data_IF_570010174829
#
_entry.id   IF_570010174829
#
_cell.length_a   1.000
_cell.length_b   1.000
_cell.length_c   1.000
_cell.angle_alpha   90.00
_cell.angle_beta   90.00
_cell.angle_gamma   90.00
#
_symmetry.space_group_name_H-M   'P 1'
#
loop_
_entity.id
_entity.type
_entity.pdbx_description
1 polymer ?
#
# COMPACT_ATOMS: atom_id res chain seq x y z
N UNK A 1 -31.90 -4.41 -26.46
CA UNK A 1 -30.16 -4.82 -26.26
C UNK A 1 -28.99 -4.50 -26.67
N UNK A 2 -28.62 -4.00 -25.85
CA UNK A 2 -27.33 -2.88 -25.94
C UNK A 2 -26.22 -3.95 -27.21
N UNK A 3 -25.43 -3.24 -28.72
CA UNK A 3 -25.03 -3.71 -29.40
C UNK A 3 -23.61 -4.37 -28.38
N UNK A 4 -23.13 -5.34 -28.66
CA UNK A 4 -22.58 -6.00 -27.69
C UNK A 4 -20.77 -5.56 -28.32
N UNK A 5 -20.75 -5.02 -29.69
CA UNK A 5 -19.53 -4.79 -29.98
C UNK A 5 -18.96 -3.46 -29.17
N UNK A 6 -20.03 -2.13 -28.44
CA UNK A 6 -19.95 -1.21 -28.06
C UNK A 6 -19.85 -1.28 -26.81
N UNK A 7 -19.71 -2.39 -25.60
CA UNK A 7 -20.33 -2.16 -24.41
C UNK A 7 -19.46 -3.34 -23.48
N UNK A 8 -18.51 -3.69 -22.58
CA UNK A 8 -18.10 -4.74 -21.85
C UNK A 8 -18.46 -4.72 -20.48
N UNK A 9 -18.69 -5.82 -19.48
CA UNK A 9 -18.78 -5.89 -18.28
C UNK A 9 -17.57 -4.90 -17.90
N UNK A 10 -18.01 -4.14 -16.83
CA UNK A 10 -17.19 -3.04 -16.23
C UNK A 10 -16.66 -4.20 -14.74
N UNK A 11 -15.27 -4.63 -14.91
CA UNK A 11 -14.90 -5.47 -13.69
C UNK A 11 -13.40 -4.24 -12.96
N UNK A 12 -13.10 -4.96 -11.89
CA UNK A 12 -11.92 -4.49 -10.82
C UNK A 12 -10.91 -3.56 -11.74
N UNK A 13 -10.31 -4.61 -12.61
CA UNK A 13 -9.24 -4.25 -13.60
C UNK A 13 -9.53 -3.35 -14.99
N UNK A 14 -11.04 -3.24 -15.17
CA UNK A 14 -11.36 -2.82 -16.56
C UNK A 14 -12.10 -1.71 -15.99
N UNK A 15 -12.44 -0.68 -15.39
CA UNK A 15 -13.42 0.27 -14.78
C UNK A 15 -12.76 1.49 -15.00
N UNK A 16 -13.32 1.93 -15.98
CA UNK A 16 -12.56 3.84 -16.18
C UNK A 16 -14.22 4.12 -16.13
N UNK A 17 -13.95 5.37 -14.97
CA UNK A 17 -15.09 5.92 -14.80
C UNK A 17 -16.00 6.44 -15.61
N UNK A 18 -15.29 7.52 -16.35
CA UNK A 18 -16.24 7.88 -18.06
C UNK A 18 -16.61 6.86 -18.81
N UNK A 19 -16.15 5.86 -18.99
CA UNK A 19 -16.85 4.48 -20.15
C UNK A 19 -18.24 3.93 -19.08
N UNK A 20 -17.73 4.08 -17.84
CA UNK A 20 -18.75 4.08 -17.07
C UNK A 20 -20.24 4.56 -16.76
N UNK A 21 -19.90 5.64 -16.78
CA UNK A 21 -20.74 7.21 -16.72
C UNK A 21 -21.34 7.05 -18.02
N UNK A 22 -20.83 7.07 -19.46
CA UNK A 22 -21.58 6.67 -20.83
C UNK A 22 -22.00 5.60 -20.62
N UNK A 23 -22.07 4.85 -19.91
CA UNK A 23 -23.42 3.29 -20.29
C UNK A 23 -23.96 3.27 -19.15
N UNK A 24 -24.06 4.48 -18.37
CA UNK A 24 -25.00 4.31 -17.06
C UNK A 24 -25.80 5.58 -16.58
N UNK A 25 -26.00 5.68 -17.01
CA UNK A 25 -27.03 7.37 -17.25
C UNK A 25 -27.60 7.56 -16.17
N UNK A 26 -28.09 6.57 -15.30
CA UNK A 26 -28.64 6.87 -14.17
C UNK A 26 -27.65 7.45 -12.95
N UNK A 27 -26.42 6.75 -13.35
CA UNK A 27 -25.10 6.60 -12.28
C UNK A 27 -24.69 8.35 -12.90
N UNK A 28 -24.21 8.58 -13.77
CA UNK A 28 -24.19 9.78 -14.21
C UNK A 28 -25.14 10.63 -13.63
N UNK A 29 -26.17 10.96 -13.38
CA UNK A 29 -26.85 11.37 -12.23
C UNK A 29 -26.55 11.32 -10.78
N UNK A 30 -26.36 10.42 -10.52
CA UNK A 30 -25.57 10.10 -9.31
C UNK A 30 -24.61 10.52 -8.99
N UNK A 31 -23.52 10.82 -9.49
CA UNK A 31 -22.39 11.41 -9.94
C UNK A 31 -22.32 13.07 -10.02
N UNK A 32 -23.31 13.66 -10.70
CA UNK A 32 -24.01 15.23 -10.85
C UNK A 32 -24.49 15.51 -9.85
N UNK A 33 -25.33 14.22 -8.88
CA UNK A 33 -25.80 14.95 -7.71
C UNK A 33 -24.62 14.93 -6.37
N UNK A 34 -23.62 14.72 -6.55
CA UNK A 34 -22.14 14.47 -5.59
C UNK A 34 -22.10 13.29 -5.05
N UNK A 35 -22.26 12.29 -5.86
CA UNK A 35 -22.50 10.77 -5.87
C UNK A 35 -20.57 10.52 -6.45
N UNK A 36 -20.75 9.26 -5.96
CA UNK A 36 -19.59 8.07 -6.73
C UNK A 36 -19.51 7.26 -7.81
N UNK A 37 -19.02 7.08 -8.48
CA UNK A 37 -19.27 6.36 -9.73
C UNK A 37 -18.79 4.92 -9.20
N UNK A 38 -17.28 5.03 -8.64
CA UNK A 38 -16.70 3.65 -8.27
C UNK A 38 -17.53 3.06 -6.85
N UNK A 39 -17.92 3.81 -5.98
CA UNK A 39 -18.67 3.62 -4.81
C UNK A 39 -19.92 2.58 -5.53
N UNK A 40 -20.73 3.43 -6.29
CA UNK A 40 -21.67 2.61 -6.53
C UNK A 40 -21.33 1.72 -7.54
N UNK A 41 -20.43 0.97 -8.13
CA UNK A 41 -20.33 0.65 -8.95
C UNK A 41 -19.21 -0.94 -7.87
N UNK A 42 -19.08 -0.60 -6.60
CA UNK A 42 -18.62 -1.18 -5.79
C UNK A 42 -19.86 -2.08 -5.30
N UNK A 43 -20.60 -1.43 -4.76
CA UNK A 43 -22.03 -1.60 -4.06
C UNK A 43 -23.07 -2.22 -4.96
N UNK A 44 -23.11 -1.62 -5.93
CA UNK A 44 -23.89 -2.16 -6.24
C UNK A 44 -23.88 -2.67 -8.08
N UNK A 45 -22.88 -1.97 -8.91
CA UNK A 45 -22.77 -2.41 -10.64
C UNK A 45 -22.28 -3.47 -10.52
N UNK A 46 -21.26 -4.20 -9.46
CA UNK A 46 -20.48 -5.51 -9.92
C UNK A 46 -21.69 -6.46 -9.88
N UNK A 47 -22.34 -6.57 -8.78
CA UNK A 47 -24.19 -7.34 -8.45
C UNK A 47 -24.62 -7.29 -9.46
N UNK A 48 -24.91 -6.12 -10.21
CA UNK A 48 -25.59 -5.99 -11.45
C UNK A 48 -25.41 -6.25 -12.27
N UNK A 49 -23.98 -6.68 -12.82
CA UNK A 49 -23.47 -6.99 -13.85
C UNK A 49 -23.48 -6.03 -14.93
N UNK A 50 -23.03 -4.47 -14.12
CA UNK A 50 -23.30 -3.48 -14.95
C UNK A 50 -21.77 -3.49 -16.04
N UNK A 51 -22.34 -2.58 -17.56
CA UNK A 51 -21.47 -2.67 -18.56
C UNK A 51 -20.52 -1.28 -18.30
N UNK A 52 -19.66 -0.83 -19.19
CA UNK A 52 -19.17 0.02 -19.54
C UNK A 52 -19.22 0.46 -21.11
N UNK A 53 -18.78 1.22 -21.43
CA UNK A 53 -18.39 1.70 -23.24
C UNK A 53 -17.19 1.13 -23.27
N UNK A 54 -17.08 -0.02 -24.24
CA UNK A 54 -15.66 -0.41 -24.60
C UNK A 54 -14.47 0.93 -24.80
N UNK A 55 -12.89 0.61 -24.80
CA UNK A 55 -12.45 1.56 -25.51
C UNK A 55 -12.77 1.91 -26.74
N UNK A 56 -12.52 0.98 -27.79
CA UNK A 56 -12.71 1.16 -29.08
C UNK A 56 -13.94 2.03 -29.59
N UNK A 57 -15.33 1.95 -28.86
CA UNK A 57 -16.61 2.28 -28.76
C UNK A 57 -16.15 4.05 -28.50
N UNK A 58 -14.90 4.12 -27.83
CA UNK A 58 -15.24 5.40 -27.33
C UNK A 58 -14.22 6.39 -27.71
N UNK A 59 -13.02 5.71 -29.19
CA UNK A 59 -12.61 6.19 -29.69
C UNK A 59 -11.12 6.14 -29.23
N UNK A 60 -10.73 5.22 -28.01
CA UNK A 60 -9.64 5.46 -27.22
C UNK A 60 -9.15 4.43 -27.43
N UNK A 61 -7.51 4.60 -28.53
CA UNK A 61 -6.57 3.36 -28.65
C UNK A 61 -6.30 2.46 -27.25
N UNK A 62 -6.07 1.56 -28.54
CA UNK A 62 -5.39 0.00 -27.20
C UNK A 62 -6.14 0.25 -25.86
N UNK A 63 -5.44 -1.01 -24.99
CA UNK A 63 -5.98 -1.67 -23.56
C UNK A 63 -5.54 -0.18 -23.09
N UNK A 64 -6.23 -0.40 -21.96
CA UNK A 64 -5.94 0.45 -20.95
C UNK A 64 -4.63 0.30 -20.25
N UNK A 65 -3.65 -1.13 -20.48
CA UNK A 65 -2.66 -1.48 -20.10
C UNK A 65 -1.87 -0.30 -20.75
N UNK A 66 -2.10 -1.08 -22.06
CA UNK A 66 -0.70 0.14 -23.22
C UNK A 66 -0.95 1.53 -22.96
N UNK A 67 -2.83 2.18 -22.78
CA UNK A 67 -2.32 3.36 -22.84
C UNK A 67 -1.42 3.98 -21.42
N UNK A 68 -1.34 3.27 -20.36
CA UNK A 68 -1.12 3.66 -19.29
C UNK A 68 0.83 3.55 -19.01
N UNK A 69 1.15 2.25 -19.53
CA UNK A 69 2.45 2.10 -20.52
C UNK A 69 2.84 3.02 -21.15
N UNK A 70 2.07 4.03 -22.12
CA UNK A 70 2.45 4.82 -22.70
C UNK A 70 2.81 5.75 -22.25
N UNK A 71 1.49 6.54 -21.25
CA UNK A 71 1.53 7.33 -20.37
C UNK A 71 3.04 7.70 -19.62
N UNK A 72 3.57 6.75 -18.89
CA UNK A 72 4.42 6.82 -17.95
C UNK A 72 6.06 6.19 -18.74
N UNK A 73 6.05 5.59 -19.60
CA UNK A 73 7.26 4.95 -20.17
C UNK A 73 8.11 5.79 -20.62
N UNK A 74 8.05 7.61 -20.94
CA UNK A 74 9.03 8.52 -21.14
C UNK A 74 9.17 8.99 -19.04
N UNK A 75 9.09 8.15 -18.36
CA UNK A 75 9.53 8.69 -16.93
C UNK A 75 10.56 7.31 -16.54
N UNK A 76 10.42 5.89 -17.46
CA UNK A 76 11.02 4.82 -17.15
C UNK A 76 12.44 5.56 -17.35
N UNK A 77 13.05 5.09 -16.50
CA UNK A 77 15.14 5.65 -16.72
C UNK A 77 15.92 4.22 -15.74
N UNK A 78 16.28 3.99 -16.49
CA UNK A 78 16.82 2.44 -15.90
C UNK A 78 18.02 3.02 -14.98
N UNK A 79 18.94 3.87 -15.72
CA UNK A 79 20.18 4.92 -15.36
C UNK A 79 19.92 5.38 -14.13
N UNK A 80 18.74 4.91 -13.58
CA UNK A 80 18.63 5.60 -12.20
C UNK A 80 17.94 4.50 -10.90
N UNK A 81 17.69 2.95 -11.39
CA UNK A 81 17.47 2.41 -10.69
C UNK A 81 18.86 1.77 -10.20
N UNK A 82 18.40 0.59 -9.39
CA UNK A 82 19.42 -0.58 -8.86
C UNK A 82 20.88 -0.75 -9.96
N UNK A 83 20.21 -0.61 -11.32
CA UNK A 83 21.91 -1.71 -11.73
C UNK A 83 20.68 -2.48 -12.97
N UNK A 84 19.59 -2.60 -12.82
CA UNK A 84 19.03 -3.72 -13.88
C UNK A 84 18.23 -2.82 -14.75
N UNK A 85 17.92 -3.81 -15.56
CA UNK A 85 16.86 -3.35 -16.97
C UNK A 85 15.49 -3.80 -17.10
N UNK A 86 14.44 -3.38 -17.71
CA UNK A 86 13.29 -2.96 -17.95
C UNK A 86 12.65 -4.48 -18.74
N UNK A 87 11.60 -5.26 -18.53
CA UNK A 87 11.58 -6.02 -19.43
C UNK A 87 9.78 -6.18 -19.37
N UNK A 88 8.93 -6.53 -20.52
CA UNK A 88 7.82 -6.83 -20.37
C UNK A 88 7.16 -7.97 -19.34
N UNK A 89 6.22 -8.23 -18.82
CA UNK A 89 5.80 -9.56 -18.10
C UNK A 89 4.69 -9.77 -18.94
N UNK A 90 4.11 -9.15 -19.46
CA UNK A 90 2.79 -9.41 -20.11
C UNK A 90 3.15 -9.02 -21.62
N UNK A 91 2.30 -8.38 -22.63
CA UNK A 91 2.20 -7.90 -23.90
C UNK A 91 3.29 -6.78 -24.10
N UNK A 92 3.68 -7.20 -25.37
CA UNK A 92 4.78 -5.90 -25.14
C UNK A 92 4.06 -4.33 -25.51
N UNK A 93 4.84 -3.25 -25.09
CA UNK A 93 4.75 -2.02 -24.76
C UNK A 93 3.52 -1.68 -24.03
N UNK A 94 3.21 -2.67 -22.96
CA UNK A 94 2.35 -2.94 -22.03
C UNK A 94 2.46 -3.03 -20.69
N UNK A 95 2.25 -2.49 -19.81
CA UNK A 95 1.93 -2.93 -18.29
C UNK A 95 1.74 -4.14 -18.09
N UNK A 96 1.88 -5.37 -17.18
CA UNK A 96 2.84 -4.90 -16.15
C UNK A 96 4.21 -4.82 -16.58
N UNK A 97 5.96 -4.50 -16.14
CA UNK A 97 6.70 -4.25 -16.34
C UNK A 97 7.44 -4.88 -15.24
N UNK A 98 8.68 -5.68 -15.26
CA UNK A 98 9.74 -6.10 -14.26
C UNK A 98 10.63 -5.29 -14.95
N UNK A 99 11.43 -4.66 -13.33
CA UNK A 99 12.85 -4.28 -13.50
C UNK A 99 14.16 -4.69 -12.57
N UNK A 100 15.00 -5.34 -12.91
CA UNK A 100 15.90 -5.92 -12.22
C UNK A 100 15.49 -7.49 -12.10
N UNK A 101 15.87 -7.98 -10.97
CA UNK A 101 15.22 -9.63 -10.41
C UNK A 101 13.82 -8.50 -9.41
N UNK A 102 13.02 -9.64 -9.64
CA UNK A 102 12.03 -9.69 -8.48
C UNK A 102 12.63 -10.29 -7.30
N UNK A 103 12.19 -9.89 -5.99
CA UNK A 103 13.06 -10.14 -5.07
C UNK A 103 11.61 -10.97 -4.53
N UNK A 104 10.64 -11.02 -4.71
CA UNK A 104 9.65 -11.61 -4.20
C UNK A 104 8.77 -12.38 -4.37
N UNK A 105 8.20 -13.40 -4.23
CA UNK A 105 7.03 -13.97 -4.63
C UNK A 105 5.96 -13.73 -4.03
N UNK A 106 4.56 -13.74 -3.83
CA UNK A 106 3.20 -13.47 -3.29
C UNK A 106 3.00 -14.49 -2.53
N UNK A 107 3.45 -16.04 -2.52
CA UNK A 107 3.88 -17.13 -1.61
C UNK A 107 4.99 -17.03 -0.68
N UNK A 108 5.50 -16.29 -0.56
CA UNK A 108 6.43 -15.95 0.59
C UNK A 108 6.28 -14.86 1.46
N UNK A 109 4.79 -14.59 0.91
CA UNK A 109 4.19 -13.80 2.49
C UNK A 109 2.84 -14.51 3.05
N UNK A 110 2.48 -14.16 4.33
CA UNK A 110 1.34 -14.93 5.27
C UNK A 110 0.19 -13.99 3.88
N UNK A 111 -0.09 -13.43 3.50
CA UNK A 111 -1.24 -13.50 2.68
C UNK A 111 -0.31 -11.71 2.13
N UNK A 112 -1.33 -11.46 1.01
CA UNK A 112 -1.07 -10.25 0.27
C UNK A 112 -1.62 -8.43 0.60
N UNK A 113 -0.57 -7.88 1.20
CA UNK A 113 -0.97 -6.59 1.33
C UNK A 113 -1.81 -6.13 1.33
N UNK A 114 -3.40 -5.41 1.62
CA UNK A 114 -4.35 -4.83 0.95
C UNK A 114 -5.01 -4.08 1.70
N UNK A 115 -4.77 -2.56 1.00
CA UNK A 115 -4.73 -1.24 1.78
C UNK A 115 -5.86 -0.16 1.45
N UNK A 116 -6.77 0.42 1.17
CA UNK A 116 -7.42 1.10 0.39
C UNK A 116 -6.46 2.55 -0.30
N UNK A 117 -5.34 2.88 0.28
CA UNK A 117 -4.67 3.89 0.54
C UNK A 117 -4.49 5.26 1.50
N UNK A 118 -4.20 6.16 1.14
CA UNK A 118 -4.30 7.46 2.44
C UNK A 118 -5.36 7.85 1.45
N UNK A 119 -6.22 8.84 2.19
CA UNK A 119 -7.68 9.00 1.57
C UNK A 119 -6.94 10.65 0.80
N UNK A 120 -6.19 11.59 1.75
CA UNK A 120 -5.64 12.43 1.41
C UNK A 120 -5.10 12.31 -0.44
N UNK A 121 -4.44 11.05 -0.99
CA UNK A 121 -3.55 10.42 -1.87
C UNK A 121 -4.62 10.10 -2.84
N UNK A 122 -5.44 9.52 -2.75
CA UNK A 122 -6.06 8.79 -3.20
C UNK A 122 -7.28 10.07 -4.02
N UNK A 123 -7.52 11.08 -3.05
CA UNK A 123 -8.57 12.14 -3.63
C UNK A 123 -8.30 13.37 -4.41
N UNK A 124 -6.68 13.27 -3.93
CA UNK A 124 -5.46 13.82 -4.80
C UNK A 124 -5.68 13.20 -5.98
N UNK A 125 -4.99 12.33 -6.50
CA UNK A 125 -5.25 11.23 -7.72
C UNK A 125 -6.13 11.61 -8.71
N UNK A 126 -7.44 11.58 -7.94
CA UNK A 126 -8.67 11.64 -8.71
C UNK A 126 -8.93 12.92 -9.00
N UNK A 127 -8.38 14.05 -8.51
CA UNK A 127 -8.92 15.06 -8.63
C UNK A 127 -8.05 15.97 -9.86
N UNK A 128 -6.87 15.02 -9.95
CA UNK A 128 -5.93 15.92 -10.92
C UNK A 128 -5.89 14.60 -11.85
N UNK A 129 -6.28 14.51 -13.03
CA UNK A 129 -6.04 13.38 -14.14
C UNK A 129 -5.07 13.12 -14.86
N UNK A 130 -4.64 14.76 -15.42
CA UNK A 130 -3.65 15.08 -15.72
C UNK A 130 -2.47 15.01 -14.95
N UNK A 131 -2.35 14.90 -13.64
CA UNK A 131 -0.76 14.84 -13.04
C UNK A 131 -0.49 13.32 -12.79
N UNK A 132 0.51 13.28 -12.44
CA UNK A 132 1.20 11.76 -12.63
C UNK A 132 1.73 11.41 -11.17
N UNK A 133 1.33 10.70 -10.63
CA UNK A 133 1.77 9.71 -9.52
C UNK A 133 2.59 8.46 -9.38
N UNK A 134 3.42 8.23 -8.09
CA UNK A 134 3.69 7.08 -7.93
C UNK A 134 3.14 6.12 -6.56
N UNK A 135 2.43 5.09 -6.61
CA UNK A 135 2.30 4.22 -4.76
C UNK A 135 3.23 3.09 -5.09
N UNK A 136 4.31 3.56 -3.84
CA UNK A 136 5.06 2.36 -3.67
C UNK A 136 4.55 1.49 -2.25
N UNK A 137 4.88 0.46 -3.27
CA UNK A 137 4.30 -0.68 -2.32
C UNK A 137 2.86 -1.28 -2.18
N UNK A 138 2.11 -1.28 -3.60
CA UNK A 138 0.87 -1.01 -3.63
C UNK A 138 0.02 -1.80 -3.12
N UNK A 139 0.68 -3.18 -2.91
CA UNK A 139 0.28 -4.35 -2.57
C UNK A 139 -1.25 -4.67 -3.36
N UNK A 140 -2.21 -4.91 -2.78
CA UNK A 140 -3.24 -5.16 -3.58
C UNK A 140 -4.68 -3.66 -2.75
N UNK A 141 -4.77 -3.19 -4.38
CA UNK A 141 -5.59 -1.81 -4.27
C UNK A 141 -7.05 -2.40 -4.66
N UNK A 142 -8.16 -1.63 -3.86
CA UNK A 142 -9.86 -2.08 -4.16
C UNK A 142 -9.36 -1.56 -5.91
N UNK A 143 -9.17 -0.06 -5.80
CA UNK A 143 -9.14 0.78 -7.45
C UNK A 143 -7.66 0.90 -7.73
N UNK A 144 -7.17 1.19 -9.05
CA UNK A 144 -6.10 1.69 -9.37
C UNK A 144 -6.86 2.84 -10.54
N UNK A 145 -5.48 3.85 -10.49
CA UNK A 145 -5.89 5.29 -11.45
C UNK A 145 -5.07 4.71 -12.70
N UNK A 146 -5.61 5.51 -13.73
CA UNK A 146 -4.85 5.38 -15.04
C UNK A 146 -3.63 6.37 -14.66
N UNK A 147 -3.92 7.43 -13.82
CA UNK A 147 -2.79 8.62 -13.28
C UNK A 147 -1.66 8.19 -12.83
N UNK A 148 -1.74 7.26 -11.87
CA UNK A 148 -0.78 6.39 -10.86
C UNK A 148 -0.11 5.37 -11.34
N UNK A 149 1.24 4.86 -11.21
CA UNK A 149 2.26 4.18 -11.87
C UNK A 149 2.07 3.66 -10.24
N UNK A 150 1.40 1.62 -10.10
CA UNK A 150 1.59 1.12 -9.02
C UNK A 150 3.26 0.49 -9.23
N UNK A 151 3.41 0.24 -8.22
CA UNK A 151 4.74 -0.22 -7.64
C UNK A 151 4.69 -1.19 -7.17
N UNK A 152 5.09 -2.29 -7.10
CA UNK A 152 5.76 -3.47 -5.93
C UNK A 152 6.99 -4.58 -5.74
N UNK A 153 6.77 -5.15 -5.33
CA UNK A 153 8.34 -6.09 -5.14
C UNK A 153 8.12 -7.62 -5.63
N UNK A 154 7.10 -7.61 -5.23
CA UNK A 154 6.38 -9.19 -5.70
C UNK A 154 5.23 -8.54 -7.08
N UNK A 155 4.51 -9.86 -7.94
CA UNK A 155 3.46 -9.66 -9.17
C UNK A 155 2.16 -9.35 -8.36
N UNK A 156 2.04 -8.50 -7.57
CA UNK A 156 0.53 -8.04 -7.47
C UNK A 156 -0.36 -7.97 -9.15
N UNK A 157 -2.04 -7.86 -8.57
CA UNK A 157 -2.99 -7.50 -9.22
C UNK A 157 -2.82 -6.20 -9.67
N UNK A 158 -2.35 -5.42 -8.97
CA UNK A 158 -2.53 -3.58 -8.42
C UNK A 158 -1.41 -3.60 -9.38
N UNK A 159 -0.55 -4.51 -9.12
CA UNK A 159 1.03 -3.82 -9.68
C UNK A 159 1.23 -3.89 -11.32
N UNK A 160 1.97 -2.02 -11.59
CA UNK A 160 2.31 -2.16 -12.89
C UNK A 160 3.76 -2.27 -13.00
N UNK A 161 4.63 -2.28 -12.10
CA UNK A 161 6.02 -2.23 -12.15
C UNK A 161 6.26 -3.26 -11.16
N UNK A 162 6.99 -4.25 -11.07
CA UNK A 162 7.61 -5.02 -10.01
C UNK A 162 9.13 -4.98 -10.14
N UNK A 163 9.43 -4.88 -9.02
CA UNK A 163 10.87 -4.23 -8.64
C UNK A 163 11.47 -4.96 -7.60
N UNK A 164 13.10 -4.76 -7.60
CA UNK A 164 13.96 -5.42 -6.01
C UNK A 164 13.59 -4.75 -5.07
N UNK A 165 13.60 -4.73 -3.86
CA UNK A 165 13.42 -4.06 -2.50
C UNK A 165 14.98 -3.67 -2.33
N UNK A 166 15.62 -2.61 -3.23
CA UNK A 166 16.79 -2.10 -3.10
C UNK A 166 16.90 -0.58 -2.87
N UNK A 167 15.47 0.40 -2.79
CA UNK A 167 15.05 1.33 -2.52
C UNK A 167 15.94 2.25 -3.33
N UNK A 168 15.96 2.10 -4.63
CA UNK A 168 16.15 2.98 -5.52
C UNK A 168 15.32 2.32 -6.70
N UNK A 169 14.71 3.31 -7.65
CA UNK A 169 14.06 3.66 -8.05
C UNK A 169 13.94 3.98 -10.09
N UNK A 170 13.53 3.02 -10.56
CA UNK A 170 14.18 3.51 -11.65
C UNK A 170 13.04 4.13 -13.03
N UNK A 171 12.89 5.38 -12.21
CA UNK A 171 12.15 6.64 -12.40
C UNK A 171 12.68 7.42 -12.42
N UNK A 172 12.62 8.55 -13.71
CA UNK A 172 13.33 9.76 -14.24
C UNK A 172 13.09 10.94 -13.10
N UNK A 173 14.82 11.87 -12.71
CA UNK A 173 14.62 13.00 -11.73
C UNK A 173 12.88 14.07 -11.90
N UNK A 174 12.62 14.51 -11.28
CA UNK A 174 11.64 15.90 -11.34
C UNK A 174 10.74 15.10 -12.32
N UNK A 175 9.88 14.03 -12.09
CA UNK A 175 8.79 14.06 -13.16
C UNK A 175 7.34 13.48 -12.70
N UNK A 176 7.47 13.09 -11.19
CA UNK A 176 6.44 12.80 -10.34
C UNK A 176 5.84 14.11 -9.79
N UNK A 177 4.35 14.79 -9.92
CA UNK A 177 3.83 15.03 -9.53
C UNK A 177 3.56 14.86 -7.82
N UNK A 178 3.15 13.27 -7.32
CA UNK A 178 2.94 13.23 -6.10
C UNK A 178 3.51 11.73 -5.97
N UNK A 179 4.08 11.12 -4.45
CA UNK A 179 4.09 10.12 -3.95
C UNK A 179 3.47 9.43 -2.81
N UNK A 180 2.65 8.50 -3.06
CA UNK A 180 2.74 7.46 -1.51
C UNK A 180 3.16 6.70 -1.38
N UNK A 181 3.45 6.30 -0.65
CA UNK A 181 3.62 4.91 0.71
C UNK A 181 3.22 4.64 1.69
N UNK A 182 2.37 3.76 1.70
CA UNK A 182 1.65 3.20 3.05
C UNK A 182 2.07 1.92 4.02
N UNK A 183 2.81 2.07 5.09
CA UNK A 183 2.80 0.62 5.36
C UNK A 183 3.74 0.12 4.39
N UNK A 184 4.80 0.88 4.09
CA UNK A 184 6.08 -0.27 3.54
C UNK A 184 7.22 0.53 3.40
N UNK A 185 7.66 1.83 4.49
CA UNK A 185 8.61 1.93 4.73
C UNK A 185 9.16 1.22 5.66
N UNK A 186 8.99 0.49 6.68
CA UNK A 186 9.21 -0.01 7.69
C UNK A 186 9.64 -1.53 7.14
N UNK A 187 9.38 -1.88 6.06
CA UNK A 187 9.86 -3.24 5.24
C UNK A 187 11.05 -2.61 4.45
N UNK A 188 11.17 -1.75 4.65
CA UNK A 188 12.47 -1.10 3.94
C UNK A 188 13.94 -1.06 4.79
N UNK A 189 14.58 -1.75 3.80
CA UNK A 189 16.43 -1.58 4.81
C UNK A 189 16.68 -0.54 4.85
N UNK A 190 16.92 0.48 3.91
CA UNK A 190 17.45 1.86 4.18
C UNK A 190 16.00 2.58 3.31
N UNK A 191 15.29 3.32 4.85
CA UNK A 191 13.82 3.97 4.76
C UNK A 191 14.84 5.10 4.16
N UNK A 192 15.74 5.92 4.71
CA UNK A 192 16.50 7.10 4.45
C UNK A 192 16.68 7.67 2.74
N UNK A 193 17.29 6.33 2.24
CA UNK A 193 17.46 6.15 0.71
C UNK A 193 16.39 6.22 -0.22
N UNK A 194 15.60 5.61 -0.20
CA UNK A 194 13.89 5.76 -0.37
C UNK A 194 13.44 7.13 -0.06
N UNK A 195 13.38 7.93 1.04
CA UNK A 195 13.20 8.88 0.88
C UNK A 195 13.74 10.10 0.22
N UNK A 196 15.40 9.96 0.27
CA UNK A 196 15.96 10.53 -0.87
C UNK A 196 15.49 10.43 -2.60
N UNK A 197 15.19 9.43 -3.03
CA UNK A 197 14.66 8.88 -3.93
C UNK A 197 13.46 9.95 -3.96
N UNK A 198 11.86 9.89 -2.95
CA UNK A 198 11.21 10.24 -3.18
C UNK A 198 11.55 12.12 -3.64
N UNK A 199 12.31 12.29 -3.32
CA UNK A 199 12.34 13.39 -3.27
C UNK A 199 12.79 13.85 -4.85
N UNK A 200 14.32 13.16 -5.25
CA UNK A 200 14.81 13.15 -6.79
C UNK A 200 13.50 13.47 -7.70
N UNK A 201 12.80 12.18 -7.52
CA UNK A 201 11.60 11.61 -8.52
C UNK A 201 10.55 12.84 -8.29
N UNK A 202 10.31 13.48 -7.58
CA UNK A 202 9.65 14.42 -7.54
C UNK A 202 9.37 15.72 -7.99
N UNK A 203 8.51 16.00 -8.64
CA UNK A 203 9.12 17.95 -9.23
C UNK A 203 9.21 19.02 -8.27
N UNK A 204 9.66 20.16 -8.43
CA UNK A 204 9.29 21.37 -7.58
C UNK A 204 8.23 20.94 -7.37
N UNK A 205 7.59 21.41 -5.85
CA UNK A 205 6.01 21.40 -5.24
C UNK A 205 4.97 19.97 -5.45
N UNK A 206 5.90 19.02 -5.73
CA UNK A 206 5.29 17.78 -5.38
C UNK A 206 5.21 17.38 -4.21
N UNK A 207 4.59 16.62 -4.19
CA UNK A 207 3.85 15.99 -2.80
C UNK A 207 4.38 14.27 -2.75
N UNK A 208 4.75 14.32 -1.11
CA UNK A 208 5.21 12.55 -0.61
C UNK A 208 3.77 12.39 0.80
N UNK A 209 3.23 11.32 0.60
CA UNK A 209 2.14 10.95 1.04
C UNK A 209 2.76 9.66 2.20
N UNK A 210 2.92 9.84 3.28
CA UNK A 210 3.17 8.39 3.92
C UNK A 210 2.24 8.24 5.37
N UNK A 211 2.26 6.94 5.07
CA UNK A 211 1.67 6.40 6.62
C UNK A 211 2.63 5.09 6.11
N UNK A 212 3.36 5.37 8.26
CA UNK A 212 4.29 4.41 8.58
C UNK A 212 3.55 3.96 10.37
N UNK A 213 3.49 2.78 10.54
CA UNK A 213 2.97 2.56 11.67
C UNK A 213 4.73 2.50 12.36
N UNK A 214 3.94 2.91 14.46
CA UNK A 214 4.92 3.22 14.96
C UNK A 214 4.68 2.07 16.26
N UNK A 215 3.15 1.49 16.94
CA UNK A 215 2.97 0.54 18.40
C UNK A 215 2.22 -0.17 17.17
N UNK A 216 3.11 -1.17 16.45
CA UNK A 216 2.65 -2.44 15.53
C UNK A 216 3.67 -3.37 16.21
N UNK A 217 3.12 -4.94 16.08
CA UNK A 217 3.64 -6.12 16.36
C UNK A 217 4.53 -6.24 15.12
N UNK A 218 5.66 -6.87 14.92
CA UNK A 218 6.15 -7.48 13.92
C UNK A 218 5.40 -8.10 13.04
N UNK A 219 5.30 -7.62 11.57
CA UNK A 219 4.56 -8.20 10.51
C UNK A 219 4.93 -7.94 9.07
N UNK A 220 4.11 -8.88 8.00
CA UNK A 220 4.71 -8.01 6.53
C UNK A 220 6.28 -9.19 6.45
N UNK A 221 6.21 -10.46 6.59
CA UNK A 221 7.38 -11.58 6.17
C UNK A 221 7.59 -11.44 4.50
N UNK A 222 8.96 -10.96 4.39
CA UNK A 222 10.39 -11.54 5.09
C UNK A 222 10.55 -10.54 6.10
N UNK A 223 10.29 -9.31 5.66
CA UNK A 223 11.07 -8.11 6.40
C UNK A 223 10.51 -7.30 7.09
N UNK A 224 10.30 -6.97 8.27
CA UNK A 224 9.98 -5.91 8.92
C UNK A 224 11.17 -5.36 9.95
N UNK A 225 11.64 -4.25 9.31
CA UNK A 225 13.42 -3.57 9.87
C UNK A 225 12.48 -2.24 11.29
N UNK A 226 11.94 -1.73 10.66
CA UNK A 226 11.92 -0.21 11.75
C UNK A 226 10.40 -0.17 11.60
N UNK A 227 9.96 0.63 12.98
CA UNK A 227 8.75 1.10 13.36
C UNK A 227 9.09 2.79 13.98
N UNK A 228 8.28 3.55 13.09
CA UNK A 228 8.90 5.26 13.40
C UNK A 228 7.49 5.74 14.14
N UNK A 229 8.59 6.78 15.25
CA UNK A 229 7.91 7.74 16.11
C UNK A 229 7.35 9.28 15.11
N UNK A 230 6.57 9.58 15.57
CA UNK A 230 6.61 10.61 14.70
C UNK A 230 7.74 11.76 14.41
N UNK A 231 8.46 11.81 15.06
CA UNK A 231 9.85 12.47 14.93
C UNK A 231 10.26 11.48 14.12
N UNK A 232 10.57 10.17 14.12
CA UNK A 232 11.71 9.59 13.19
C UNK A 232 11.32 9.69 12.08
N UNK A 233 9.87 9.84 11.68
CA UNK A 233 9.22 9.84 10.37
C UNK A 233 9.62 11.24 9.96
N UNK A 234 9.22 12.92 10.91
CA UNK A 234 9.53 13.86 10.96
C UNK A 234 10.92 13.66 9.76
N UNK A 235 11.94 13.13 10.95
CA UNK A 235 13.65 13.67 10.47
C UNK A 235 14.00 12.51 9.10
N UNK A 236 12.98 11.32 8.61
CA UNK A 236 13.21 11.22 7.30
C UNK A 236 12.83 11.75 6.36
N UNK A 237 12.18 12.93 6.11
CA UNK A 237 11.80 13.79 5.36
C UNK A 237 11.87 15.37 5.10
N UNK A 238 12.66 15.64 6.66
CA UNK A 238 13.36 16.82 6.89
C UNK A 238 14.38 17.67 5.95
N UNK A 239 14.77 16.91 5.06
CA UNK A 239 15.58 17.41 3.63
C UNK A 239 14.62 17.01 2.54
N UNK A 240 14.85 18.21 2.01
CA UNK A 240 14.27 18.27 0.63
C UNK A 240 12.59 18.53 0.63
N UNK A 241 11.70 18.34 1.67
CA UNK A 241 10.29 18.84 1.73
C UNK A 241 9.84 19.82 2.97
N UNK A 242 9.01 20.95 2.86
CA UNK A 242 8.30 21.61 3.49
C UNK A 242 6.77 20.41 4.12
N UNK A 243 7.19 20.28 5.40
CA UNK A 243 5.93 19.67 5.80
C UNK A 243 4.43 19.90 6.06
N UNK A 244 3.40 20.03 5.43
CA UNK A 244 2.19 20.46 5.03
C UNK A 244 1.42 19.84 6.42
N UNK A 245 1.57 18.56 6.94
CA UNK A 245 0.78 18.18 7.78
C UNK A 245 1.63 16.46 8.23
N UNK A 246 1.32 16.50 9.69
CA UNK A 246 1.89 15.48 10.54
C UNK A 246 0.96 14.82 11.71
N UNK A 247 -0.04 13.81 11.26
CA UNK A 247 -0.68 14.18 12.51
C UNK A 247 -0.82 12.41 12.91
N UNK A 248 -1.69 12.22 13.83
CA UNK A 248 -2.36 10.39 13.91
C UNK A 248 -3.72 10.45 13.24
N UNK A 249 -3.93 9.68 12.73
CA UNK A 249 -4.99 9.34 11.31
C UNK A 249 -5.70 8.37 12.03
N UNK A 250 -7.15 8.23 11.48
CA UNK A 250 -7.87 7.25 11.90
C UNK A 250 -7.74 5.70 11.70
N UNK A 251 -6.79 5.45 11.04
CA UNK A 251 -5.98 3.89 11.68
C UNK A 251 -4.60 3.91 12.62
N UNK A 252 -4.48 5.24 13.08
CA UNK A 252 -3.53 5.21 13.55
C UNK A 252 -3.68 5.11 15.43
N UNK A 253 -4.94 5.30 15.42
CA UNK A 253 -5.56 5.15 16.91
C UNK A 253 -4.83 4.63 17.78
N UNK A 254 -4.88 4.41 19.28
CA UNK A 254 -4.47 3.88 20.43
C UNK A 254 -5.22 2.75 20.36
N UNK A 255 -6.56 2.46 20.32
CA UNK A 255 -7.50 1.19 19.89
C UNK A 255 -6.44 0.41 18.89
N UNK A 256 -6.32 0.33 17.67
CA UNK A 256 -5.86 -0.13 16.94
C UNK A 256 -4.67 -0.96 17.10
N UNK A 257 -3.67 0.16 18.03
CA UNK A 257 -2.33 -0.52 18.88
C UNK A 257 -2.87 -1.42 19.80
N UNK A 258 -3.69 -1.33 20.93
CA UNK A 258 -4.42 -2.08 21.63
C UNK A 258 -4.88 -3.27 21.18
N UNK A 259 -5.75 -3.01 20.46
CA UNK A 259 -6.43 -4.58 19.34
C UNK A 259 -5.64 -5.53 19.35
N UNK A 260 -4.51 -4.73 18.29
CA UNK A 260 -3.68 -5.59 17.76
C UNK A 260 -2.64 -6.28 18.91
N UNK A 261 -2.14 -5.74 19.59
CA UNK A 261 -0.88 -6.25 21.18
C UNK A 261 -2.00 -6.78 21.72
N UNK A 262 -3.06 -6.94 22.36
CA UNK A 262 -3.81 -8.19 22.82
C UNK A 262 -4.18 -9.03 22.19
N UNK A 263 -5.22 -9.00 21.20
CA UNK A 263 -5.55 -9.87 20.43
C UNK A 263 -4.85 -11.09 19.99
N UNK A 264 -3.81 -10.09 19.11
CA UNK A 264 -2.66 -11.17 18.87
C UNK A 264 -1.78 -11.74 20.21
N UNK A 265 -1.65 -10.78 21.27
CA UNK A 265 -0.66 -12.35 22.42
C UNK A 265 -1.55 -13.04 22.88
N UNK A 266 -2.78 -12.83 22.57
CA UNK A 266 -3.90 -14.21 23.52
C UNK A 266 -3.82 -14.89 22.49
N UNK A 267 -4.27 -14.79 21.09
CA UNK A 267 -4.32 -15.87 20.13
C UNK A 267 -2.91 -16.39 20.07
N UNK A 268 -1.59 -16.03 20.25
CA UNK A 268 -0.51 -16.89 20.35
C UNK A 268 -0.12 -17.97 21.64
N UNK A 269 -1.61 -17.84 23.22
CA UNK A 269 -1.21 -18.33 24.28
C UNK A 269 -1.05 -19.50 23.90
N UNK A 270 -0.10 -20.87 24.00
CA UNK A 270 -0.68 -21.98 24.08
C UNK A 270 -1.45 -23.04 25.15
N UNK A 271 -1.36 -22.43 26.52
CA UNK A 271 -2.38 -22.33 27.82
C UNK A 271 -3.82 -21.72 27.16
N UNK A 272 -4.62 -22.87 27.03
CA UNK A 272 -6.37 -22.10 26.75
C UNK A 272 -6.74 -22.15 28.25
N UNK A 273 -6.43 -22.52 29.23
CA UNK A 273 -7.03 -22.08 30.82
C UNK A 273 -6.53 -20.34 30.74
N UNK A 274 -4.86 -20.40 30.58
CA UNK A 274 -4.33 -18.68 30.77
C UNK A 274 -4.70 -18.00 29.99
N UNK A 275 -4.98 -18.36 28.46
CA UNK A 275 -5.90 -17.44 27.39
C UNK A 275 -7.22 -16.74 27.59
N UNK A 276 -7.95 -17.98 28.11
CA UNK A 276 -9.12 -17.31 28.78
C UNK A 276 -9.24 -16.67 29.74
N UNK A 277 -8.72 -16.86 30.98
CA UNK A 277 -7.75 -16.26 32.34
C UNK A 277 -7.86 -14.47 31.38
N UNK A 278 -6.58 -14.70 30.71
CA UNK A 278 -6.12 -13.43 30.42
C UNK A 278 -7.62 -12.47 29.30
N UNK A 279 -8.32 -13.02 28.67
CA UNK A 279 -9.41 -12.66 27.95
C UNK A 279 -10.43 -12.34 28.94
N UNK A 280 -10.31 -12.65 29.81
CA UNK A 280 -11.25 -12.42 31.14
C UNK A 280 -11.05 -11.27 31.71
N UNK A 281 -9.88 -10.55 31.89
CA UNK A 281 -9.17 -9.63 32.73
C UNK A 281 -9.90 -8.34 32.31
N UNK A 282 -10.45 -7.57 33.47
CA UNK A 282 -10.62 -5.95 33.04
C UNK A 282 -9.44 -5.32 32.97
N UNK A 283 -9.46 -4.00 32.32
CA UNK A 283 -8.28 -3.52 32.31
C UNK A 283 -7.77 -2.93 33.31
N UNK A 284 -8.68 -2.95 34.44
CA UNK A 284 -7.84 -2.60 36.13
C UNK A 284 -7.36 -3.66 36.57
N UNK A 285 -7.98 -5.15 36.54
CA UNK A 285 -7.08 -6.14 36.53
C UNK A 285 -5.46 -6.57 35.75
N UNK A 286 -5.47 -5.96 34.65
CA UNK A 286 -4.59 -6.37 33.50
C UNK A 286 -3.42 -5.31 34.10
N UNK A 287 -3.75 -4.06 34.22
CA UNK A 287 -3.07 -3.00 35.14
C UNK A 287 -2.30 -3.12 36.03
N UNK A 288 -3.05 -3.83 37.05
CA UNK A 288 -2.56 -4.17 38.32
C UNK A 288 -1.67 -5.23 38.42
N UNK A 289 -1.04 -5.94 36.96
CA UNK A 289 0.15 -7.36 36.64
C UNK A 289 1.02 -5.94 36.80
N UNK A 290 2.00 -6.24 37.66
CA UNK A 290 3.79 -5.74 37.39
C UNK A 290 4.28 -6.24 36.06
N UNK A 291 4.79 -5.81 35.08
CA UNK A 291 6.19 -6.22 34.47
C UNK A 291 6.68 -6.77 35.24
N UNK A 292 7.29 -8.55 34.30
CA UNK A 292 7.83 -9.44 35.28
C UNK A 292 7.33 -10.18 36.74
N UNK A 293 6.00 -9.59 36.74
CA UNK A 293 5.75 -10.25 37.80
C UNK A 293 5.19 -11.87 37.25
N UNK A 294 4.26 -12.68 38.78
CA UNK A 294 3.87 -14.01 38.09
C UNK A 294 3.30 -14.33 37.27
N UNK A 295 2.23 -13.53 36.77
CA UNK A 295 1.16 -13.57 36.15
C UNK A 295 2.28 -13.41 34.49
N UNK A 296 2.82 -12.13 34.07
CA UNK A 296 3.32 -11.99 32.85
C UNK A 296 4.32 -13.29 33.28
N UNK A 297 5.02 -13.58 34.39
CA UNK A 297 5.86 -14.60 33.56
C UNK A 297 5.20 -16.29 33.24
N UNK A 298 4.24 -16.29 33.66
CA UNK A 298 3.04 -17.08 33.15
C UNK A 298 2.91 -17.36 31.48
N UNK A 299 2.07 -16.05 31.53
CA UNK A 299 2.13 -15.39 30.01
C UNK A 299 3.63 -15.73 28.97
N UNK A 300 4.53 -15.14 29.53
CA UNK A 300 5.89 -15.65 28.78
C UNK A 300 6.06 -17.00 28.66
N UNK A 301 5.69 -17.68 29.67
CA UNK A 301 6.00 -19.17 29.29
C UNK A 301 5.31 -19.87 28.43
N UNK A 302 3.54 -19.62 28.64
CA UNK A 302 2.57 -20.07 27.52
C UNK A 302 2.93 -19.53 26.14
N UNK A 303 3.49 -18.09 25.93
CA UNK A 303 4.00 -17.30 24.60
C UNK A 303 4.78 -18.56 23.88
N UNK A 304 4.45 -18.86 22.83
CA UNK A 304 6.44 -19.11 21.85
C UNK A 304 7.24 -18.39 21.37
N UNK A 305 8.25 -18.61 21.49
CA UNK A 305 9.33 -18.17 20.96
C UNK A 305 8.74 -17.37 19.80
N UNK A 306 8.54 -17.48 18.54
CA UNK A 306 8.26 -16.47 17.39
C UNK A 306 7.26 -15.48 17.45
N UNK A 307 6.46 -15.57 18.73
CA UNK A 307 5.17 -15.06 18.91
C UNK A 307 5.66 -13.87 20.17
N UNK A 308 7.25 -14.14 21.23
CA UNK A 308 7.67 -13.50 21.97
C UNK A 308 8.53 -12.38 21.41
N UNK A 309 9.49 -12.18 20.26
CA UNK A 309 9.52 -12.01 18.86
C UNK A 309 8.84 -10.62 18.80
N UNK A 310 7.57 -11.43 17.72
CA UNK A 310 6.14 -10.58 17.18
C UNK A 310 5.92 -9.34 18.07
N UNK A 311 5.83 -9.66 19.57
CA UNK A 311 5.03 -8.89 20.14
C UNK A 311 6.18 -8.09 21.22
N UNK A 312 7.20 -8.39 21.27
CA UNK A 312 8.27 -7.59 22.11
C UNK A 312 8.61 -5.96 22.13
N UNK A 313 8.55 -5.61 23.45
CA UNK A 313 8.52 -4.70 23.57
C UNK A 313 10.03 -3.76 23.59
N UNK A 314 11.02 -4.83 23.19
CA UNK A 314 12.30 -4.10 22.78
C UNK A 314 13.27 -5.44 21.84
N UNK A 315 14.44 -4.77 21.60
CA UNK A 315 14.94 -6.14 21.42
C UNK A 315 16.70 -5.73 21.46
N UNK A 316 17.44 -6.64 21.81
CA UNK A 316 19.15 -7.00 22.20
C UNK A 316 19.82 -7.43 21.48
N UNK A 317 20.68 -6.71 21.10
CA UNK A 317 22.18 -7.44 20.19
C UNK A 317 22.84 -6.67 21.05
N UNK A 318 24.00 -8.08 21.38
CA UNK A 318 25.60 -8.46 21.82
C UNK A 318 25.93 -8.74 20.58
N UNK A 319 27.29 -7.68 20.25
CA UNK A 319 28.15 -7.92 18.89
C UNK A 319 29.30 -7.67 19.66
N UNK A 320 30.29 -8.74 18.70
CA UNK A 320 31.49 -8.27 18.97
C UNK A 320 32.11 -7.57 17.69
N UNK A 321 32.62 -6.73 18.11
CA UNK A 321 33.40 -6.07 16.74
C UNK A 321 34.93 -7.06 16.28
N UNK A 322 34.75 -7.25 14.76
CA UNK A 322 35.72 -7.81 14.07
C UNK A 322 36.87 -6.99 13.90
#
# INVERSE_FOLDING_TARGET
MQDPSRFEPATDENFVEQLYLAANPDVARHVAAGGDAWKHFERHGRKEGRRQLTRAAAGLPGTRAEAKYARFAPLLDAARGAGGDFRFLGAADSFPLGYGAAAHDLGDYDGESANPGLSDFVETVRAHPDRLYLDVGCGRRSRTFDNCLYLEVYPSVSADLVIEPACRYPIADASLDGIGCFAVMEHMAEPWVAAAEFARMLKPGGMVFIDYPFLVPVHGYPSHYYNATREGLARLFDTGFERVKLATEANQTPDHALHWQLSGLAEALTDDALRDEFKAMSVGELLAQPPGGPFWQRVLAATPEPARAMFAAGNTLIARKR
#
